data_IF_650569560779
#
_entry.id   IF_650569560779
#
_cell.length_a   1.000
_cell.length_b   1.000
_cell.length_c   1.000
_cell.angle_alpha   90.00
_cell.angle_beta   90.00
_cell.angle_gamma   90.00
#
_symmetry.space_group_name_H-M   'P 1'
#
loop_
_entity.id
_entity.type
_entity.pdbx_description
1 polymer ?
#
# COMPACT_ATOMS: atom_id res chain seq x y z
N UNK A 1 0.63 -8.74 18.07
CA UNK A 1 0.87 -9.21 17.12
C UNK A 1 -1.02 -8.69 16.35
N UNK A 2 0.13 -7.30 15.22
CA UNK A 2 -1.32 -7.10 14.24
C UNK A 2 -1.89 -8.60 13.51
N UNK A 3 -3.39 -8.44 13.39
CA UNK A 3 -3.58 -9.17 12.01
C UNK A 3 -4.05 -8.51 11.14
N UNK A 4 -4.34 -8.95 9.85
CA UNK A 4 -5.25 -8.57 8.59
C UNK A 4 -6.03 -8.95 8.29
N UNK A 5 -7.41 -8.99 7.87
CA UNK A 5 -8.51 -9.32 7.24
C UNK A 5 -8.36 -9.40 6.32
N UNK A 6 -8.29 -10.65 5.09
CA UNK A 6 -8.67 -10.92 3.16
C UNK A 6 -10.27 -10.84 3.66
N UNK A 7 -10.18 -10.46 2.04
CA UNK A 7 -11.46 -10.75 1.46
C UNK A 7 -11.53 -12.13 1.77
N UNK A 8 -12.54 -12.14 2.01
CA UNK A 8 -13.22 -13.56 2.31
C UNK A 8 -12.76 -14.27 3.71
N UNK A 9 -12.55 -13.04 4.77
CA UNK A 9 -12.53 -13.60 6.30
C UNK A 9 -11.20 -14.01 7.02
N UNK A 10 -10.64 -14.69 5.83
CA UNK A 10 -9.25 -15.24 6.40
C UNK A 10 -7.85 -13.82 6.98
N UNK A 11 -7.76 -14.94 7.96
CA UNK A 11 -6.60 -13.62 9.00
C UNK A 11 -5.30 -14.35 8.63
N UNK A 12 -4.06 -12.43 8.64
CA UNK A 12 -3.53 -12.78 7.88
C UNK A 12 -2.35 -12.19 8.97
N UNK A 13 -1.17 -12.16 9.58
CA UNK A 13 0.10 -11.61 9.73
C UNK A 13 -0.01 -10.53 8.94
N UNK A 14 0.07 -9.06 9.63
CA UNK A 14 0.87 -7.89 8.84
C UNK A 14 2.31 -8.05 8.36
N UNK A 15 2.49 -7.68 7.63
CA UNK A 15 3.92 -7.54 6.88
C UNK A 15 3.92 -6.32 6.00
N UNK A 16 5.06 -5.49 6.79
CA UNK A 16 4.96 -4.55 6.42
C UNK A 16 5.98 -4.11 4.66
N UNK A 17 6.46 -5.26 4.50
CA UNK A 17 7.53 -5.62 2.99
C UNK A 17 6.16 -5.25 2.12
N UNK A 18 5.03 -6.05 2.53
CA UNK A 18 3.83 -6.08 1.27
C UNK A 18 3.74 -4.78 1.21
N UNK A 19 3.05 -3.57 2.02
CA UNK A 19 3.14 -2.56 1.33
C UNK A 19 4.15 -1.56 0.98
N UNK A 20 5.40 -1.46 1.09
CA UNK A 20 6.47 -1.06 0.90
C UNK A 20 6.44 -1.27 -0.68
N UNK A 21 5.93 -3.07 -0.99
CA UNK A 21 6.85 -3.70 -2.44
C UNK A 21 5.06 -3.20 -3.19
N UNK A 22 3.85 -2.71 -2.71
CA UNK A 22 2.65 -2.39 -3.45
C UNK A 22 3.52 -1.21 -3.91
N UNK A 23 3.65 -0.81 -3.14
CA UNK A 23 4.04 1.27 -3.75
C UNK A 23 5.31 0.98 -4.59
N UNK A 24 6.02 0.24 -4.54
CA UNK A 24 7.29 0.28 -5.27
C UNK A 24 7.20 -0.01 -6.61
N UNK A 25 5.83 -1.36 -6.97
CA UNK A 25 5.28 -1.73 -8.24
C UNK A 25 4.38 -0.50 -8.92
N UNK A 26 3.89 0.07 -7.97
CA UNK A 26 3.01 0.90 -9.18
C UNK A 26 3.91 2.29 -9.22
N UNK A 27 4.97 2.44 -8.79
CA UNK A 27 5.55 3.70 -8.94
C UNK A 27 6.81 2.85 -10.27
N UNK A 28 6.90 1.85 -10.24
CA UNK A 28 7.63 1.54 -11.81
C UNK A 28 6.25 1.13 -12.74
N UNK A 29 5.00 1.08 -12.26
CA UNK A 29 4.18 1.20 -13.51
C UNK A 29 3.93 2.44 -13.84
N UNK A 30 4.29 3.37 -12.98
CA UNK A 30 4.29 5.03 -13.44
C UNK A 30 5.61 5.30 -13.58
N UNK A 31 6.37 4.29 -14.25
CA UNK A 31 7.95 5.26 -14.75
C UNK A 31 8.46 6.14 -13.99
N UNK A 32 8.51 6.41 -12.55
CA UNK A 32 8.99 7.38 -11.99
C UNK A 32 10.31 7.54 -11.83
N UNK A 33 11.28 8.32 -11.43
CA UNK A 33 12.75 7.85 -11.59
C UNK A 33 12.90 7.00 -9.92
N UNK A 34 13.95 5.91 -9.34
CA UNK A 34 14.31 5.50 -8.28
C UNK A 34 14.65 6.37 -7.46
N UNK A 35 15.09 7.41 -7.53
CA UNK A 35 14.78 8.54 -6.31
C UNK A 35 13.66 8.93 -6.07
N UNK A 36 12.47 9.27 -6.68
CA UNK A 36 11.02 9.86 -6.01
C UNK A 36 10.49 8.32 -5.92
N UNK A 37 10.75 7.19 -6.43
CA UNK A 37 10.25 5.97 -6.02
C UNK A 37 10.55 5.58 -4.52
N UNK A 38 11.75 5.61 -4.13
CA UNK A 38 12.90 5.55 -2.63
C UNK A 38 11.77 6.88 -1.93
N UNK A 39 11.65 7.88 -2.29
CA UNK A 39 10.95 8.66 -1.53
C UNK A 39 9.70 8.43 -0.99
N UNK A 40 8.72 8.28 -2.06
CA UNK A 40 7.35 7.76 -1.90
C UNK A 40 7.08 6.52 -1.15
N UNK A 41 8.24 5.26 -1.68
CA UNK A 41 7.77 4.11 -0.57
C UNK A 41 8.61 4.51 0.94
N UNK A 42 9.12 5.09 1.26
CA UNK A 42 10.06 6.06 2.84
C UNK A 42 8.49 6.46 3.09
N UNK A 43 7.75 7.44 2.60
CA UNK A 43 6.60 8.40 3.15
C UNK A 43 5.32 7.94 3.41
N UNK A 44 5.01 7.49 2.20
CA UNK A 44 3.79 6.39 1.66
C UNK A 44 4.18 5.08 2.55
N UNK A 45 4.92 4.27 2.22
CA UNK A 45 4.79 3.32 2.86
C UNK A 45 5.15 3.01 4.54
N UNK A 46 6.21 4.05 5.40
CA UNK A 46 6.54 3.90 6.78
C UNK A 46 5.00 4.31 7.41
N UNK A 47 4.64 5.61 6.81
CA UNK A 47 3.14 6.28 7.09
C UNK A 47 2.04 5.31 7.39
N UNK A 48 2.12 4.49 6.34
CA UNK A 48 0.70 3.81 6.74
C UNK A 48 1.26 1.99 7.72
N UNK A 49 2.82 2.16 7.63
CA UNK A 49 2.91 0.85 8.58
C UNK A 49 3.05 1.47 10.07
N UNK A 50 3.21 2.13 10.37
CA UNK A 50 3.36 3.33 11.55
C UNK A 50 1.72 3.13 12.19
N UNK A 51 1.02 3.54 10.97
CA UNK A 51 -0.59 3.41 11.61
C UNK A 51 -0.91 2.25 11.79
N UNK A 52 -1.05 1.20 10.93
CA UNK A 52 -1.23 -0.13 11.23
C UNK A 52 -0.37 -1.24 12.23
N UNK A 53 0.49 -0.90 13.01
CA UNK A 53 1.56 -1.92 13.09
C UNK A 53 0.62 -1.98 14.63
N UNK A 54 0.47 -0.69 15.20
CA UNK A 54 -0.30 -0.37 16.36
C UNK A 54 -1.79 -1.73 16.95
N UNK A 55 -1.92 -1.21 15.66
CA UNK A 55 -3.70 -2.39 15.73
C UNK A 55 -4.02 -3.30 15.83
N UNK A 56 -4.92 -4.47 16.66
CA UNK A 56 -4.95 -5.52 16.92
C UNK A 56 -4.84 -6.27 14.95
N UNK A 57 -6.68 -5.45 14.91
CA UNK A 57 -6.82 -6.14 13.90
C UNK A 57 -7.52 -5.31 12.94
N UNK A 58 -6.85 -5.42 11.31
CA UNK A 58 -6.75 -4.40 9.83
C UNK A 58 -7.60 -5.18 8.99
N UNK A 59 -8.72 -4.20 8.34
CA UNK A 59 -8.96 -4.96 7.21
C UNK A 59 -7.98 -4.77 6.01
N UNK A 60 -7.94 -5.77 5.24
CA UNK A 60 -7.37 -5.35 3.98
C UNK A 60 -7.89 -3.97 3.59
N UNK A 61 -9.01 -4.07 2.89
CA UNK A 61 -10.01 -2.84 2.58
C UNK A 61 -9.27 -1.59 3.11
N UNK A 62 -9.09 -1.09 4.53
CA UNK A 62 -8.97 -0.01 5.39
C UNK A 62 -6.79 0.88 4.73
N UNK A 63 -6.13 -0.98 4.40
CA UNK A 63 -5.05 -0.85 3.87
C UNK A 63 -4.86 -0.21 2.46
N UNK A 64 -5.90 -0.59 2.10
CA UNK A 64 -5.74 0.04 0.51
C UNK A 64 -6.17 1.18 0.47
N UNK A 65 -7.11 1.64 1.20
CA UNK A 65 -7.62 3.28 1.26
C UNK A 65 -6.79 4.33 1.83
N UNK A 66 -5.99 3.80 2.85
CA UNK A 66 -4.86 4.41 3.44
C UNK A 66 -3.78 4.40 2.85
N UNK A 67 -3.16 3.63 1.64
CA UNK A 67 -2.10 3.55 0.90
C UNK A 67 -2.51 4.70 -0.79
N UNK A 68 -4.21 4.51 -0.87
CA UNK A 68 -4.42 5.40 -2.42
C UNK A 68 -4.33 6.89 -1.81
N UNK A 69 -4.98 7.10 -0.65
CA UNK A 69 -5.45 8.79 -0.52
C UNK A 69 -4.13 8.87 0.38
N UNK A 70 -2.85 8.71 0.11
CA UNK A 70 -1.04 9.50 0.51
C UNK A 70 -1.03 9.19 -0.79
N UNK A 71 -1.05 8.32 -1.59
CA UNK A 71 -0.30 8.10 -2.82
C UNK A 71 -1.27 9.43 -3.59
N UNK A 72 -2.91 9.97 -3.78
CA UNK A 72 -3.58 10.46 -4.32
C UNK A 72 -2.70 12.23 -4.06
N UNK A 73 -2.44 12.03 -2.88
CA UNK A 73 -1.31 13.73 -2.37
C UNK A 73 -0.78 14.07 -2.65
N UNK A 74 0.35 12.37 -3.00
CA UNK A 74 1.97 13.01 -3.30
C UNK A 74 1.85 12.78 -4.72
N UNK A 75 1.59 11.80 -5.70
CA UNK A 75 1.49 11.71 -7.11
C UNK A 75 0.43 10.70 -7.87
N UNK A 76 -0.30 11.55 -8.81
CA UNK A 76 -2.02 11.40 -9.02
C UNK A 76 -1.91 10.24 -10.36
N UNK A 77 -0.42 9.94 -10.51
CA UNK A 77 0.10 9.34 -11.79
C UNK A 77 0.62 7.88 -10.94
N UNK A 78 1.41 7.59 -9.93
CA UNK A 78 1.46 6.51 -9.00
C UNK A 78 -0.29 5.82 -8.07
N UNK A 79 -1.08 7.07 -7.79
CA UNK A 79 -2.33 6.39 -7.11
C UNK A 79 -2.73 5.73 -8.55
N UNK A 80 -2.68 6.68 -10.02
CA UNK A 80 -3.41 5.48 -11.10
C UNK A 80 -2.53 4.28 -11.35
N UNK A 81 -1.71 4.30 -11.57
CA UNK A 81 -0.98 2.85 -11.54
C UNK A 81 -1.30 1.86 -10.44
N UNK A 82 -1.39 1.98 -9.16
CA UNK A 82 -1.69 1.36 -8.11
C UNK A 82 -2.83 0.96 -7.97
N UNK A 83 -4.20 1.86 -8.68
CA UNK A 83 -5.43 1.45 -8.90
C UNK A 83 -5.60 0.15 -9.68
N UNK A 84 -5.13 0.20 -10.73
CA UNK A 84 -5.04 -0.94 -11.98
C UNK A 84 -3.95 -1.80 -11.70
N UNK A 85 -2.82 -1.60 -11.10
CA UNK A 85 -2.39 -2.91 -9.85
C UNK A 85 -3.22 -3.36 -8.83
N UNK A 86 -4.27 -2.86 -8.41
CA UNK A 86 -5.14 -3.43 -7.51
C UNK A 86 -6.27 -4.00 -8.24
N UNK A 87 -6.30 -3.64 -9.14
CA UNK A 87 -7.77 -4.31 -10.26
C UNK A 87 -7.25 -5.78 -10.16
N UNK A 88 -5.94 -5.61 -11.54
CA UNK A 88 -5.41 -7.33 -11.52
C UNK A 88 -5.07 -8.19 -10.24
N UNK A 89 -5.27 -7.23 -9.62
CA UNK A 89 -5.30 -8.35 -7.66
C UNK A 89 -6.40 -8.76 -7.09
N UNK A 90 -7.36 -8.11 -8.13
CA UNK A 90 -9.04 -8.64 -7.22
C UNK A 90 -9.82 -9.88 -7.82
N UNK A 91 -9.28 -10.00 -9.02
CA UNK A 91 -9.29 -11.49 -10.44
C UNK A 91 -8.49 -12.48 -9.21
#
# INVERSE_FOLDING_TARGET
MTQVIKKGGKKQKFIPAKIKNSIKKAAAGARISPAKTRELVKDVGESVIDLYKRKKLVKTIDLRKSILGRLNRKSKSVASAWKRYEKRKKK
#
